data_IF_039250171484
#
_entry.id   IF_039250171484
#
_cell.length_a   1.000
_cell.length_b   1.000
_cell.length_c   1.000
_cell.angle_alpha   90.00
_cell.angle_beta   90.00
_cell.angle_gamma   90.00
#
_symmetry.space_group_name_H-M   'P 1'
#
loop_
_entity.id
_entity.type
_entity.pdbx_description
1 polymer ?
#
# COMPACT_ATOMS: atom_id res chain seq x y z
N UNK A 1 17.39 -7.28 11.14
CA UNK A 1 16.70 -6.72 9.38
C UNK A 1 16.21 -8.09 9.20
N UNK A 2 16.97 -9.01 9.04
CA UNK A 2 16.67 -10.36 8.39
C UNK A 2 14.99 -11.13 9.07
N UNK A 3 14.93 -10.82 10.32
CA UNK A 3 13.34 -11.03 10.75
C UNK A 3 12.31 -10.18 10.64
N UNK A 4 12.62 -8.81 10.37
CA UNK A 4 11.61 -7.63 9.59
C UNK A 4 11.09 -8.37 8.47
N UNK A 5 12.59 -8.88 7.40
CA UNK A 5 11.69 -9.25 5.86
C UNK A 5 11.27 -10.64 5.83
N UNK A 6 11.25 -11.21 7.02
CA UNK A 6 10.29 -12.73 7.60
C UNK A 6 9.14 -12.24 7.41
N UNK A 7 8.82 -11.46 8.36
CA UNK A 7 7.98 -11.14 9.51
C UNK A 7 6.90 -10.09 8.12
N UNK A 8 7.15 -10.02 7.36
CA UNK A 8 6.60 -9.46 6.06
C UNK A 8 6.01 -10.26 5.14
N UNK A 9 7.35 -11.25 4.79
CA UNK A 9 6.80 -11.98 3.55
C UNK A 9 5.97 -13.16 4.30
N UNK A 10 5.84 -13.44 5.64
CA UNK A 10 4.72 -14.25 6.35
C UNK A 10 3.65 -13.54 6.57
N UNK A 11 2.95 -12.32 5.96
CA UNK A 11 1.92 -11.07 5.94
C UNK A 11 1.08 -12.10 5.20
N UNK A 12 -0.48 -12.02 5.74
CA UNK A 12 -1.18 -12.30 4.88
C UNK A 12 -1.92 -11.58 3.57
N UNK A 13 -1.03 -10.04 3.83
CA UNK A 13 -1.24 -8.97 2.95
C UNK A 13 0.14 -8.56 1.47
N UNK A 14 1.36 -10.08 1.74
CA UNK A 14 2.10 -9.74 1.31
C UNK A 14 1.54 -11.08 -0.37
N UNK A 15 2.37 -10.53 -1.26
CA UNK A 15 2.52 -11.00 -2.33
C UNK A 15 3.98 -11.73 -3.19
N UNK A 16 4.38 -12.94 -3.20
CA UNK A 16 5.43 -13.44 -3.30
C UNK A 16 6.14 -13.30 -5.06
N UNK A 17 4.77 -12.81 -5.81
CA UNK A 17 4.84 -12.43 -7.13
C UNK A 17 6.13 -10.94 -7.00
N UNK A 18 5.90 -10.39 -8.86
CA UNK A 18 6.24 -9.18 -8.90
C UNK A 18 5.11 -8.14 -8.50
N UNK A 19 6.01 -6.44 -8.64
CA UNK A 19 4.79 -5.29 -8.20
C UNK A 19 3.73 -5.55 -9.31
N UNK A 20 4.06 -6.25 -10.81
CA UNK A 20 2.85 -6.31 -11.74
C UNK A 20 1.47 -7.25 -11.32
N UNK A 21 2.35 -8.37 -10.69
CA UNK A 21 1.45 -9.49 -10.12
C UNK A 21 0.72 -8.96 -8.91
N UNK A 22 1.10 -8.35 -8.01
CA UNK A 22 0.60 -7.57 -6.95
C UNK A 22 -0.87 -6.62 -7.74
N UNK A 23 -0.34 -5.81 -8.75
CA UNK A 23 -0.65 -4.92 -8.85
C UNK A 23 -2.53 -5.51 -10.04
N UNK A 24 -2.33 -7.09 -10.62
CA UNK A 24 -2.91 -7.57 -10.90
C UNK A 24 -4.07 -7.85 -10.50
N UNK A 25 -3.92 -7.83 -9.57
CA UNK A 25 -4.30 -8.90 -8.39
C UNK A 25 -5.29 -8.25 -7.74
N UNK A 26 -4.67 -6.04 -7.16
CA UNK A 26 -5.45 -5.65 -6.92
C UNK A 26 -6.83 -5.18 -7.93
N UNK A 27 -6.19 -5.10 -9.04
CA UNK A 27 -7.00 -5.00 -10.28
C UNK A 27 -8.30 -5.49 -10.56
N UNK A 28 -7.88 -6.93 -10.43
CA UNK A 28 -8.99 -8.33 -10.45
C UNK A 28 -10.02 -8.07 -8.94
N UNK A 29 -9.21 -7.85 -8.00
CA UNK A 29 -9.79 -7.69 -6.29
C UNK A 29 -11.02 -6.71 -6.85
N UNK A 30 -10.56 -5.24 -7.33
CA UNK A 30 -11.01 -3.91 -6.90
C UNK A 30 -12.43 -4.26 -8.20
N UNK A 31 -12.39 -5.10 -9.32
CA UNK A 31 -13.27 -5.23 -10.16
C UNK A 31 -14.37 -5.97 -9.38
N UNK A 32 -14.15 -6.82 -8.66
CA UNK A 32 -14.98 -8.04 -7.96
C UNK A 32 -15.55 -6.80 -6.91
N UNK A 33 -15.39 -5.88 -6.74
CA UNK A 33 -15.39 -5.18 -5.65
C UNK A 33 -15.51 -3.69 -5.34
N UNK A 34 -15.97 -2.94 -6.26
CA UNK A 34 -15.80 -1.80 -7.09
C UNK A 34 -15.82 -0.43 -6.21
N UNK A 35 -16.45 -1.05 -4.64
CA UNK A 35 -16.48 0.21 -3.71
C UNK A 35 -15.04 0.06 -2.76
N UNK A 36 -14.77 -0.98 -3.17
CA UNK A 36 -13.88 -1.68 -1.78
C UNK A 36 -12.41 -1.15 -1.98
N UNK A 37 -11.45 -0.26 -0.99
CA UNK A 37 -10.16 -0.24 -1.37
C UNK A 37 -9.36 -1.57 -0.93
N UNK A 38 -8.23 -2.05 -1.59
CA UNK A 38 -7.35 -2.90 -1.43
C UNK A 38 -5.89 -2.62 -1.83
N UNK A 39 -5.12 -3.50 -0.85
CA UNK A 39 -3.95 -3.17 -1.15
C UNK A 39 -3.02 -4.50 -0.91
N UNK A 40 -1.48 -4.61 -1.23
CA UNK A 40 -0.95 -5.58 -1.10
C UNK A 40 0.42 -5.15 -0.75
N UNK A 41 1.69 -5.71 -0.03
CA UNK A 41 3.06 -5.93 -0.17
C UNK A 41 3.72 -6.55 -1.12
N UNK A 42 4.66 -6.96 -1.63
CA UNK A 42 5.63 -7.18 -2.65
C UNK A 42 7.34 -6.69 -2.62
N UNK A 43 7.88 -7.88 -2.59
CA UNK A 43 9.57 -7.79 -2.62
C UNK A 43 9.73 -6.58 -4.27
N UNK A 44 10.61 -5.63 -3.39
CA UNK A 44 11.28 -4.92 -4.49
C UNK A 44 13.13 -5.38 -4.78
N UNK A 45 12.90 -6.36 -5.64
CA UNK A 45 13.61 -6.80 -6.32
C UNK A 45 15.19 -6.18 -6.83
N UNK A 46 14.59 -5.39 -6.78
CA UNK A 46 15.97 -3.92 -7.49
C UNK A 46 16.60 -3.42 -6.24
N UNK A 47 15.92 -3.29 -5.08
CA UNK A 47 16.42 -2.57 -4.09
C UNK A 47 16.49 -3.50 -2.96
N UNK A 48 17.57 -4.32 -2.40
CA UNK A 48 17.47 -4.79 -0.90
C UNK A 48 16.93 -4.41 -0.28
N UNK A 49 16.07 -4.93 0.88
CA UNK A 49 15.26 -4.44 2.13
C UNK A 49 15.00 -3.06 1.80
N UNK A 50 13.82 -3.14 0.62
CA UNK A 50 12.71 -2.53 -0.06
C UNK A 50 11.52 -3.14 -0.32
N UNK A 51 10.24 -3.03 -0.32
CA UNK A 51 9.29 -3.55 -0.66
C UNK A 51 7.86 -2.35 -1.22
N UNK A 52 7.83 -2.95 -1.82
CA UNK A 52 6.43 -2.03 -2.42
C UNK A 52 5.52 -2.57 -1.94
N UNK A 53 4.39 -1.38 -1.41
CA UNK A 53 3.07 -1.39 -0.97
C UNK A 53 2.32 -0.53 -1.85
N UNK A 54 1.40 -2.04 -2.84
CA UNK A 54 0.71 -1.49 -3.82
C UNK A 54 -0.60 -1.23 -3.53
N UNK A 55 -1.52 -0.15 -4.15
CA UNK A 55 -3.11 -0.10 -2.92
C UNK A 55 -3.48 0.44 -4.41
N UNK A 56 -5.03 0.53 -4.20
CA UNK A 56 -5.90 0.72 -5.35
C UNK A 56 -7.18 1.44 -4.07
N UNK A 57 -8.00 2.46 -4.32
CA UNK A 57 -9.44 2.61 -3.88
C UNK A 57 -10.37 2.33 -4.18
N UNK A 58 -9.99 2.03 -5.76
CA UNK A 58 -11.53 1.51 -6.24
C UNK A 58 -11.00 0.89 -7.31
N UNK A 59 -12.41 0.26 -8.19
CA UNK A 59 -12.45 -0.01 -9.86
C UNK A 59 -11.47 1.03 -10.54
N UNK A 60 -12.18 2.09 -10.57
CA UNK A 60 -12.12 3.41 -11.06
C UNK A 60 -10.93 4.27 -10.42
N UNK A 61 -10.11 3.24 -9.56
CA UNK A 61 -9.58 4.56 -9.31
C UNK A 61 -7.68 4.13 -9.69
N UNK A 62 -6.62 5.48 -9.58
CA UNK A 62 -5.54 4.85 -10.15
C UNK A 62 -4.68 3.93 -9.04
N UNK A 63 -4.10 2.77 -9.78
CA UNK A 63 -3.51 2.11 -8.79
C UNK A 63 -2.19 3.26 -8.30
N UNK A 64 -1.47 2.94 -6.97
CA UNK A 64 -0.41 3.83 -6.67
C UNK A 64 0.31 2.61 -5.46
N UNK A 65 1.70 3.02 -5.72
CA UNK A 65 2.47 2.31 -4.86
C UNK A 65 3.32 2.80 -3.97
N UNK A 66 3.85 2.51 -2.90
CA UNK A 66 4.58 3.35 -1.96
C UNK A 66 5.75 2.46 -1.49
N UNK A 67 7.35 3.04 -1.35
CA UNK A 67 8.47 2.34 -1.28
C UNK A 67 8.24 1.96 0.57
N UNK A 68 8.32 0.97 1.02
CA UNK A 68 8.89 0.71 2.41
C UNK A 68 10.08 0.35 2.40
N UNK A 69 10.69 0.47 3.51
CA UNK A 69 11.87 0.27 4.08
C UNK A 69 12.44 -0.58 5.27
N UNK A 70 13.02 -1.41 5.09
CA UNK A 70 13.51 -2.46 6.15
C UNK A 70 14.42 -1.52 7.31
N UNK A 71 14.25 -0.95 8.18
CA UNK A 71 14.93 -0.52 9.30
C UNK A 71 15.59 -0.97 10.49
N UNK A 72 16.65 -0.98 11.00
CA UNK A 72 16.77 -1.63 12.44
C UNK A 72 15.73 -2.08 13.37
N UNK A 73 15.24 -1.22 13.49
CA UNK A 73 13.87 -0.74 14.18
C UNK A 73 12.23 -1.07 13.61
N UNK A 74 12.70 -1.35 12.60
CA UNK A 74 11.29 -1.79 11.93
C UNK A 74 11.23 -2.06 10.45
N UNK A 75 10.18 -1.01 9.95
CA UNK A 75 10.03 -0.57 8.68
C UNK A 75 9.78 0.96 8.65
N UNK A 76 10.04 1.70 7.48
CA UNK A 76 9.80 3.46 6.94
C UNK A 76 8.56 3.14 5.94
N UNK A 77 7.49 3.96 6.33
CA UNK A 77 6.51 4.12 5.15
C UNK A 77 6.51 6.23 5.41
N UNK A 78 6.61 6.35 4.23
CA UNK A 78 6.20 8.30 3.89
C UNK A 78 7.52 8.63 4.89
N UNK A 79 8.79 8.37 5.63
CA UNK A 79 9.84 8.84 6.46
C UNK A 79 8.95 8.81 8.26
N UNK A 80 8.40 7.89 8.14
CA UNK A 80 7.54 7.25 9.07
C UNK A 80 7.72 6.26 9.47
N UNK A 81 8.66 5.84 11.12
CA UNK A 81 9.37 4.40 11.39
C UNK A 81 7.91 4.08 12.11
N UNK A 82 7.91 2.98 11.83
CA UNK A 82 6.49 1.79 12.66
C UNK A 82 7.58 0.46 13.12
N UNK A 83 7.29 0.11 14.22
CA UNK A 83 7.91 -0.85 15.18
C UNK A 83 7.50 -2.32 14.20
N UNK A 84 6.77 -2.77 13.83
CA UNK A 84 5.81 -4.22 13.48
C UNK A 84 4.98 -3.63 12.50
N UNK A 85 4.63 -4.57 11.47
CA UNK A 85 3.49 -5.07 10.50
C UNK A 85 2.19 -4.24 10.83
N UNK A 86 1.75 -4.43 12.18
CA UNK A 86 0.60 -4.01 12.82
C UNK A 86 0.31 -2.76 12.32
N UNK A 87 1.48 -1.79 13.26
CA UNK A 87 1.87 -0.68 13.41
C UNK A 87 1.71 0.28 11.88
N UNK A 88 2.84 -0.53 10.75
CA UNK A 88 2.47 -0.42 9.31
C UNK A 88 1.21 -0.24 8.80
N UNK A 89 0.72 -1.25 9.03
CA UNK A 89 -0.58 -1.13 8.06
C UNK A 89 -1.51 -0.53 8.73
N UNK A 90 -1.97 -0.14 10.13
CA UNK A 90 -2.51 0.95 10.72
C UNK A 90 -1.85 1.98 10.79
N UNK A 91 -0.77 2.59 10.28
CA UNK A 91 -0.43 3.70 9.74
C UNK A 91 -0.73 4.31 8.43
N UNK A 92 -0.35 3.04 7.45
CA UNK A 92 -0.78 3.17 5.86
C UNK A 92 -2.45 3.59 5.93
N UNK A 93 -3.35 2.85 6.42
CA UNK A 93 -4.74 3.12 6.87
C UNK A 93 -5.20 4.72 6.95
N UNK A 94 -4.44 5.21 7.46
CA UNK A 94 -4.37 6.48 8.08
C UNK A 94 -4.15 7.63 6.77
N UNK A 95 -2.59 7.23 6.74
CA UNK A 95 -2.28 7.88 5.27
C UNK A 95 -2.88 7.73 4.15
N UNK A 96 -3.32 6.46 4.00
CA UNK A 96 -4.87 6.27 2.67
C UNK A 96 -6.02 6.91 2.82
N UNK A 97 -6.73 7.25 4.37
CA UNK A 97 -7.74 7.48 4.43
C UNK A 97 -7.11 9.33 3.85
N UNK A 98 -6.05 10.25 4.89
CA UNK A 98 -6.30 11.31 4.30
C UNK A 98 -5.81 11.85 2.92
N UNK A 99 -5.31 10.60 2.41
CA UNK A 99 -5.02 10.31 0.53
C UNK A 99 -6.72 11.04 0.17
N UNK A 100 -7.39 9.92 0.49
CA UNK A 100 -8.74 9.99 -0.16
C UNK A 100 -9.75 11.39 0.44
N UNK A 101 -9.42 11.88 1.18
CA UNK A 101 -10.33 12.86 2.20
C UNK A 101 -9.55 13.89 1.26
N UNK A 102 -8.53 13.84 0.98
CA UNK A 102 -7.92 15.10 0.08
C UNK A 102 -8.41 15.09 -1.06
N UNK A 103 -8.16 14.02 -2.00
CA UNK A 103 -8.61 13.93 -3.43
C UNK A 103 -10.13 14.51 -3.48
N UNK A 104 -11.06 13.56 -2.27
CA UNK A 104 -12.85 14.50 -2.33
C UNK A 104 -12.48 16.09 -2.00
N UNK A 105 -12.14 16.41 -1.15
CA UNK A 105 -11.80 17.51 -1.58
C UNK A 105 -11.56 18.55 -2.57
N UNK A 106 -10.51 18.09 -3.56
CA UNK A 106 -10.04 18.61 -4.66
C UNK A 106 -10.94 18.44 -5.87
N UNK A 107 -11.60 17.27 -5.69
CA UNK A 107 -12.60 16.97 -6.65
C UNK A 107 -14.36 17.45 -6.53
N UNK A 108 -14.41 18.14 -5.16
CA UNK A 108 -15.94 19.18 -5.20
C UNK A 108 -16.40 20.44 -5.57
N UNK A 109 -15.18 21.14 -5.73
CA UNK A 109 -15.40 22.57 -6.65
C UNK A 109 -15.94 21.95 -8.53
N UNK A 110 -16.89 21.61 -8.36
CA UNK A 110 -17.94 21.68 -10.02
C UNK A 110 -19.22 21.94 -9.74
N UNK A 111 -19.55 23.35 -9.28
CA UNK A 111 -20.71 23.89 -9.06
C UNK A 111 -20.62 25.38 -9.97
N UNK A 112 -21.71 25.88 -10.74
CA UNK A 112 -21.94 26.87 -11.19
C UNK A 112 -21.78 26.63 -12.88
N UNK A 113 -22.81 25.96 -13.08
CA UNK A 113 -23.09 27.34 -14.75
C UNK A 113 -24.88 26.50 -14.80
#
# INVERSE_FOLDING_TARGET
>A
MAKKVDDMMNHEKFQEGSKADAEGWLTTYTIANPRRSAYAFCIDRKHPGYFHLCFKAGENAQLNSWAVKVIPQGYELQRNPYPDMMALCNGFKLLFANLQARAKARGGGGGYK
#
